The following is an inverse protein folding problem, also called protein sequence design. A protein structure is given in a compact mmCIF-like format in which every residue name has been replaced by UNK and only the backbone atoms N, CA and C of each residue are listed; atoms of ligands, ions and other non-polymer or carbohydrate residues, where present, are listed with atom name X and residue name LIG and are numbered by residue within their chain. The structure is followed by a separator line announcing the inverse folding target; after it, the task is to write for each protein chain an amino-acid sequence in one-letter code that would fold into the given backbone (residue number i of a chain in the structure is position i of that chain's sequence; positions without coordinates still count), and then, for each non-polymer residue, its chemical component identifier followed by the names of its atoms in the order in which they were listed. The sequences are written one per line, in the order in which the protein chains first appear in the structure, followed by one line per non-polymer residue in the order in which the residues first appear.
data_IF_871400338444
#
_entry.id   IF_871400338444
#
_cell.length_a   1.000
_cell.length_b   1.000
_cell.length_c   1.000
_cell.angle_alpha   90.00
_cell.angle_beta   90.00
_cell.angle_gamma   90.00
#
_symmetry.space_group_name_H-M   'P 1'
#
loop_
_entity.id
_entity.type
_entity.pdbx_description
1 polymer ?
#
# COMPACT_ATOMS: atom_id res chain seq x y z
N UNK A 1 17.97 -14.29 -8.18
CA UNK A 1 16.93 -13.21 -7.29
C UNK A 1 17.09 -14.02 -6.05
N UNK A 2 17.20 -13.10 -4.97
CA UNK A 2 17.22 -13.16 -3.69
C UNK A 2 15.91 -12.81 -3.11
N UNK A 3 14.92 -13.78 -2.86
CA UNK A 3 13.72 -13.39 -1.88
C UNK A 3 14.12 -13.20 -0.58
N UNK A 4 13.66 -11.77 -0.14
CA UNK A 4 13.63 -11.70 1.34
C UNK A 4 12.43 -11.90 2.12
N UNK A 5 12.37 -12.43 2.85
CA UNK A 5 11.11 -12.89 3.79
C UNK A 5 10.57 -11.46 4.62
N UNK A 6 9.54 -11.42 4.49
CA UNK A 6 8.79 -10.30 5.19
C UNK A 6 8.36 -10.67 6.36
N UNK A 7 9.05 -10.16 7.31
CA UNK A 7 8.60 -10.57 9.27
C UNK A 7 7.23 -10.43 9.27
N UNK A 8 6.60 -11.19 9.97
CA UNK A 8 5.59 -11.14 10.41
C UNK A 8 5.22 -10.04 11.95
N UNK A 9 4.67 -9.25 12.02
CA UNK A 9 3.76 -8.17 13.20
C UNK A 9 4.02 -8.98 14.06
N UNK A 10 4.63 -8.82 15.72
CA UNK A 10 4.81 -9.00 16.48
C UNK A 10 3.32 -9.83 17.39
N UNK A 11 3.46 -10.17 18.58
CA UNK A 11 2.06 -10.81 19.28
C UNK A 11 1.14 -9.90 19.85
N UNK A 12 1.75 -8.88 20.37
CA UNK A 12 0.54 -7.81 20.90
C UNK A 12 -0.26 -7.12 19.45
N UNK A 13 0.86 -6.59 18.80
CA UNK A 13 0.25 -6.20 17.26
C UNK A 13 -1.06 -7.36 17.17
N UNK A 14 -0.94 -8.65 17.04
CA UNK A 14 -1.71 -9.44 16.35
C UNK A 14 -3.00 -9.26 17.77
N UNK A 15 -2.75 -9.34 18.68
CA UNK A 15 -4.06 -9.34 19.62
C UNK A 15 -4.70 -8.01 19.52
N UNK A 16 -4.01 -7.12 19.11
CA UNK A 16 -4.34 -5.70 19.64
C UNK A 16 -6.01 -5.93 18.33
N UNK A 17 -5.37 -6.78 16.99
CA UNK A 17 -6.39 -6.85 15.88
C UNK A 17 -7.46 -7.56 16.13
N UNK A 18 -6.84 -8.13 16.48
CA UNK A 18 -7.75 -9.80 17.08
C UNK A 18 -8.65 -9.30 18.08
N UNK A 19 -8.29 -8.43 19.06
CA UNK A 19 -9.50 -8.15 20.51
C UNK A 19 -10.46 -6.76 19.89
N UNK A 20 -9.90 -6.17 18.69
CA UNK A 20 -10.85 -5.10 18.07
C UNK A 20 -11.62 -5.40 17.44
N UNK A 21 -11.66 -6.34 16.34
CA UNK A 21 -12.31 -6.57 15.01
C UNK A 21 -12.46 -7.92 14.69
N UNK A 22 -11.90 -8.81 15.23
CA UNK A 22 -12.53 -10.06 15.40
C UNK A 22 -13.86 -10.31 16.15
N UNK A 23 -14.34 -11.36 15.82
CA UNK A 23 -15.75 -11.84 16.30
C UNK A 23 -15.19 -12.53 18.01
N UNK A 24 -15.73 -12.07 19.26
CA UNK A 24 -15.72 -12.92 20.44
C UNK A 24 -15.56 -14.26 20.32
N UNK A 25 -16.11 -15.11 19.77
CA UNK A 25 -16.15 -16.31 19.05
C UNK A 25 -15.26 -17.04 18.51
N UNK A 26 -14.71 -16.72 18.10
CA UNK A 26 -13.42 -16.98 17.07
C UNK A 26 -11.82 -16.44 17.61
N UNK A 27 -11.99 -15.76 18.38
CA UNK A 27 -10.54 -14.70 19.11
C UNK A 27 -9.03 -15.87 18.92
N UNK A 28 -10.02 -16.92 20.00
CA UNK A 28 -9.21 -18.04 20.48
C UNK A 28 -8.47 -18.77 19.55
N UNK A 29 -9.26 -19.15 18.10
CA UNK A 29 -9.07 -19.79 17.32
C UNK A 29 -7.87 -18.96 16.20
N UNK A 30 -8.25 -17.86 16.14
CA UNK A 30 -7.02 -17.37 15.16
C UNK A 30 -5.68 -16.96 15.88
N UNK A 31 -5.94 -16.56 17.40
CA UNK A 31 -4.58 -16.56 18.21
C UNK A 31 -3.65 -17.96 17.87
N UNK A 32 -4.40 -18.66 18.38
CA UNK A 32 -4.01 -19.57 18.22
C UNK A 32 -3.77 -20.76 17.39
N UNK A 33 -4.07 -20.16 15.92
CA UNK A 33 -3.80 -20.85 14.68
C UNK A 33 -2.12 -20.40 14.11
N UNK A 34 -1.28 -21.73 13.80
CA UNK A 34 -0.31 -21.25 12.95
C UNK A 34 -0.12 -20.36 11.60
N UNK A 35 -1.37 -20.26 11.20
CA UNK A 35 -1.28 -19.55 9.97
C UNK A 35 -1.74 -18.22 10.40
N UNK A 36 -2.02 -17.77 10.82
CA UNK A 36 -2.57 -16.41 11.68
C UNK A 36 -1.16 -16.17 12.29
N UNK A 37 0.18 -16.65 12.34
CA UNK A 37 1.60 -16.31 12.86
C UNK A 37 2.18 -15.24 11.87
N UNK A 38 1.74 -15.84 10.88
CA UNK A 38 2.18 -14.61 9.78
C UNK A 38 1.99 -13.15 9.65
N UNK A 39 0.81 -12.97 10.47
CA UNK A 39 0.35 -11.83 10.58
C UNK A 39 0.95 -10.57 8.97
N UNK A 40 0.49 -10.30 8.48
CA UNK A 40 0.45 -8.98 7.43
C UNK A 40 -0.70 -8.52 7.33
N UNK A 41 -0.39 -7.01 7.15
CA UNK A 41 -1.55 -6.07 7.57
C UNK A 41 -1.61 -5.40 5.68
N UNK A 42 -2.80 -5.06 5.11
CA UNK A 42 -2.59 -4.94 4.14
C UNK A 42 -3.57 -3.15 4.42
N UNK A 43 -2.50 -1.87 4.30
CA UNK A 43 -2.98 -0.40 4.24
C UNK A 43 -4.20 -0.48 3.05
N UNK A 44 -5.50 -0.58 3.40
CA UNK A 44 -6.81 0.03 2.46
C UNK A 44 -7.13 1.27 2.60
N UNK A 45 -5.76 2.80 1.88
CA UNK A 45 -5.86 4.20 2.26
C UNK A 45 -7.42 4.16 1.23
N UNK A 46 -7.49 3.55 0.38
CA UNK A 46 -8.48 4.03 -0.85
C UNK A 46 -9.80 3.75 -0.39
N UNK A 47 -10.15 3.06 0.52
CA UNK A 47 -11.56 2.64 1.16
C UNK A 47 -12.01 2.60 2.41
N UNK A 48 -12.90 3.03 2.92
CA UNK A 48 -13.56 2.74 4.16
C UNK A 48 -14.73 1.87 4.20
N UNK A 49 -14.44 0.94 5.39
CA UNK A 49 -15.39 -0.56 5.14
C UNK A 49 -16.78 0.21 4.51
N UNK A 50 -17.61 -0.71 4.13
CA UNK A 50 -18.94 -0.16 4.10
C UNK A 50 -19.83 -1.11 5.05
N UNK A 51 -21.24 -0.31 5.01
CA UNK A 51 -22.02 -0.80 6.01
C UNK A 51 -22.56 -2.30 6.06
N UNK A 52 -22.05 -3.13 5.06
CA UNK A 52 -21.67 -4.19 4.76
C UNK A 52 -20.62 -5.17 5.51
N UNK A 53 -19.54 -4.70 5.01
CA UNK A 53 -18.20 -5.04 5.71
C UNK A 53 -18.04 -4.50 6.96
N UNK A 54 -18.73 -3.20 7.40
CA UNK A 54 -18.09 -2.62 8.65
C UNK A 54 -18.89 -3.86 10.17
N UNK A 55 -20.35 -3.93 9.65
CA UNK A 55 -21.66 -4.72 9.93
C UNK A 55 -21.27 -6.14 9.74
N UNK A 56 -20.12 -6.91 8.78
CA UNK A 56 -19.72 -8.39 9.07
C UNK A 56 -18.56 -8.77 9.71
N UNK A 57 -18.25 -8.02 11.03
CA UNK A 57 -18.51 -8.43 12.05
C UNK A 57 -19.68 -9.44 12.74
N UNK A 58 -20.02 -9.56 12.34
CA UNK A 58 -21.57 -10.43 12.55
C UNK A 58 -21.52 -11.53 11.83
N UNK A 59 -21.13 -11.32 10.31
CA UNK A 59 -21.33 -12.81 9.37
C UNK A 59 -20.15 -13.90 9.96
N UNK A 60 -20.77 -14.80 10.28
CA UNK A 60 -20.12 -15.75 10.79
C UNK A 60 -19.73 -17.20 9.53
N UNK A 61 -19.95 -16.04 7.95
CA UNK A 61 -19.23 -16.95 7.47
C UNK A 61 -17.98 -16.82 5.90
N UNK A 62 -17.39 -15.70 6.60
CA UNK A 62 -16.40 -15.32 5.74
C UNK A 62 -15.02 -15.20 7.14
N UNK A 63 -14.17 -16.13 6.83
CA UNK A 63 -12.95 -16.19 7.61
C UNK A 63 -12.42 -15.03 8.09
N UNK A 64 -12.14 -14.42 9.25
CA UNK A 64 -11.35 -13.60 9.94
C UNK A 64 -9.92 -13.93 9.57
N UNK A 65 -8.64 -13.34 8.80
CA UNK A 65 -7.31 -13.73 8.73
C UNK A 65 -6.59 -12.97 8.78
N UNK A 66 -5.57 -13.18 10.04
CA UNK A 66 -4.54 -12.16 9.94
C UNK A 66 -2.87 -12.65 8.62
N UNK A 67 -3.42 -13.82 7.69
CA UNK A 67 -2.65 -13.84 6.75
C UNK A 67 -2.24 -12.61 5.75
N UNK A 68 -3.57 -11.96 5.89
CA UNK A 68 -3.53 -10.62 4.56
C UNK A 68 -4.61 -9.79 4.87
N UNK A 69 -4.10 -9.37 6.17
CA UNK A 69 -5.47 -8.50 6.95
C UNK A 69 -5.79 -6.75 6.07
N UNK A 70 -7.05 -6.68 6.03
CA UNK A 70 -7.33 -5.53 5.34
C UNK A 70 -7.67 -4.73 6.08
N UNK A 71 -6.67 -3.80 6.46
CA UNK A 71 -6.60 -2.77 6.88
C UNK A 71 -7.24 -1.45 6.39
N UNK A 72 -9.06 -1.37 6.59
CA UNK A 72 -9.11 0.05 5.88
C UNK A 72 -9.09 1.36 7.06
N UNK A 73 -8.93 2.55 5.86
CA UNK A 73 -9.10 3.46 6.20
C UNK A 73 -9.67 4.37 7.33
N UNK A 74 -10.82 3.79 7.73
CA UNK A 74 -11.91 3.81 8.87
C UNK A 74 -10.87 3.39 10.46
N UNK A 75 -10.75 2.23 10.26
CA UNK A 75 -10.43 1.11 11.29
C UNK A 75 -8.76 2.15 11.36
N UNK A 76 -8.06 2.91 10.62
CA UNK A 76 -6.94 3.42 11.15
C UNK A 76 -7.19 4.19 11.66
N UNK A 77 -8.12 5.30 11.84
CA UNK A 77 -8.35 6.49 12.58
C UNK A 77 -8.95 5.62 13.65
N UNK A 78 -10.05 4.15 13.75
CA UNK A 78 -10.66 3.88 15.19
C UNK A 78 -9.36 3.57 15.68
N UNK A 79 -8.31 2.84 15.59
CA UNK A 79 -6.96 2.32 16.35
C UNK A 79 -6.27 3.63 16.55
N UNK A 80 -6.53 5.03 16.26
CA UNK A 80 -5.81 6.18 16.61
C UNK A 80 -4.31 6.09 15.87
N UNK A 81 -4.31 5.90 14.56
CA UNK A 81 -3.17 6.34 13.90
C UNK A 81 -3.38 7.60 13.54
N UNK A 82 -2.44 8.26 13.82
CA UNK A 82 -1.72 9.85 13.32
C UNK A 82 -2.40 9.69 11.74
N UNK A 83 -3.18 10.93 11.42
CA UNK A 83 -3.69 11.30 10.31
C UNK A 83 -1.99 11.84 9.31
N UNK A 84 -0.98 11.55 9.72
CA UNK A 84 0.43 11.98 8.98
C UNK A 84 1.14 10.77 9.18
N UNK A 85 0.99 9.62 9.86
CA UNK A 85 1.35 8.38 9.57
C UNK A 85 0.63 7.45 8.28
N UNK A 86 -0.85 7.88 8.00
CA UNK A 86 -1.45 8.08 7.31
C UNK A 86 -1.25 8.21 5.55
N UNK A 87 -0.94 9.29 5.74
CA UNK A 87 -0.52 10.18 4.50
C UNK A 87 1.58 9.96 4.42
N UNK A 88 1.73 9.49 4.93
CA UNK A 88 3.48 8.72 5.46
C UNK A 88 3.29 7.70 4.32
N UNK A 89 2.39 6.53 4.92
CA UNK A 89 1.92 5.01 3.95
C UNK A 89 1.74 5.70 2.27
N UNK A 90 0.66 6.88 2.42
CA UNK A 90 0.44 7.13 0.91
C UNK A 90 1.21 7.53 -0.25
N UNK A 91 2.74 8.63 0.83
CA UNK A 91 3.43 9.19 -0.04
C UNK A 91 4.61 8.04 -0.19
N UNK A 92 4.46 6.57 0.47
CA UNK A 92 5.45 5.90 0.06
C UNK A 92 5.04 5.00 -1.05
N UNK A 93 3.81 4.61 -1.14
CA UNK A 93 2.90 4.00 -2.58
C UNK A 93 3.19 5.13 -3.64
N UNK A 94 3.36 6.23 -3.40
CA UNK A 94 3.53 7.30 -4.57
C UNK A 94 5.40 6.74 -4.94
N UNK A 95 6.02 6.78 -3.78
CA UNK A 95 7.61 6.51 -3.94
C UNK A 95 7.50 5.39 -4.91
N UNK A 96 7.13 4.51 -3.96
CA UNK A 96 7.51 2.99 -4.80
C UNK A 96 7.02 2.88 -6.28
N UNK A 97 5.87 3.37 -6.71
CA UNK A 97 4.99 2.86 -8.18
C UNK A 97 5.80 4.32 -8.79
N UNK A 98 6.13 5.61 -8.43
CA UNK A 98 7.34 6.12 -9.83
C UNK A 98 8.10 5.52 -9.83
N UNK A 99 9.19 4.58 -9.10
CA UNK A 99 10.23 3.77 -8.84
C UNK A 99 10.15 2.55 -9.83
N UNK A 100 8.78 2.31 -9.72
CA UNK A 100 8.48 0.90 -10.65
C UNK A 100 8.31 1.85 -12.33
N UNK A 101 7.75 2.65 -12.09
CA UNK A 101 7.03 3.04 -13.22
C UNK A 101 8.33 3.62 -14.03
N UNK A 102 9.53 4.55 -13.27
CA UNK A 102 10.30 5.16 -14.35
C UNK A 102 11.84 4.70 -14.38
N UNK A 103 12.22 4.03 -13.40
CA UNK A 103 13.24 3.49 -13.28
C UNK A 103 13.03 1.77 -13.54
N UNK A 104 11.97 1.30 -13.05
CA UNK A 104 11.73 -0.28 -13.45
C UNK A 104 10.97 -0.28 -14.57
N UNK A 105 10.43 0.65 -15.54
CA UNK A 105 10.01 0.62 -16.57
C UNK A 105 8.92 -0.50 -16.64
N UNK A 106 7.88 -0.71 -15.87
CA UNK A 106 7.12 -1.59 -15.36
C UNK A 106 5.98 -0.81 -14.90
N UNK A 107 4.68 -1.59 -15.30
CA UNK A 107 3.53 -1.09 -14.94
C UNK A 107 2.86 -1.21 -13.52
N UNK A 108 3.46 -1.95 -12.72
CA UNK A 108 2.83 -1.91 -11.26
C UNK A 108 1.68 -3.03 -11.35
N UNK A 109 0.89 -3.42 -12.54
CA UNK A 109 -0.22 -4.54 -12.45
C UNK A 109 0.12 -5.49 -11.41
N UNK A 110 -0.93 -5.72 -10.37
CA UNK A 110 -1.16 -6.45 -9.16
C UNK A 110 -0.21 -6.27 -7.84
N UNK A 111 0.68 -5.56 -8.25
CA UNK A 111 1.51 -5.17 -6.63
C UNK A 111 0.83 -5.03 -5.94
N UNK A 112 1.01 -5.50 -4.66
CA UNK A 112 0.57 -5.03 -3.39
C UNK A 112 1.19 -4.84 -2.24
N UNK A 113 0.59 -4.05 -1.49
CA UNK A 113 1.45 -2.99 -0.13
C UNK A 113 1.21 -4.03 1.17
N UNK A 114 2.15 -3.97 1.85
CA UNK A 114 2.01 -4.41 2.86
C UNK A 114 2.91 -4.08 4.45
N UNK A 115 2.02 -3.63 5.63
CA UNK A 115 2.83 -2.97 6.54
C UNK A 115 3.45 -4.32 7.22
N UNK A 116 4.67 -4.38 7.41
CA UNK A 116 5.24 -5.05 8.46
C UNK A 116 6.45 -4.28 8.98
N UNK A 117 7.33 -5.18 10.11
CA UNK A 117 8.32 -4.89 11.06
C UNK A 117 9.62 -4.68 9.77
N UNK A 118 10.65 -3.92 10.04
CA UNK A 118 12.03 -3.11 9.03
C UNK A 118 12.73 -4.54 8.99
N UNK A 119 13.33 -4.33 7.61
CA UNK A 119 14.69 -5.36 8.10
C UNK A 119 15.52 -5.07 8.78
N UNK A 120 15.95 -6.87 9.77
CA UNK A 120 16.86 -6.78 10.46
C UNK A 120 17.79 -5.67 10.62
N UNK A 121 18.53 -5.64 9.20
CA UNK A 121 19.95 -4.91 9.55
C UNK A 121 19.44 -3.03 8.65
N UNK A 122 18.47 -2.50 8.16
CA UNK A 122 18.34 -1.57 7.18
C UNK A 122 18.08 -0.44 8.51
N UNK A 123 18.92 0.67 8.54
CA UNK A 123 18.42 2.09 8.76
C UNK A 123 17.40 2.95 7.88
N UNK A 124 16.05 2.57 7.91
CA UNK A 124 15.03 2.36 6.50
C UNK A 124 14.71 3.93 7.18
N UNK A 125 15.23 4.59 6.56
CA UNK A 125 14.67 6.28 6.98
C UNK A 125 12.75 6.35 6.93
N UNK A 126 12.38 5.59 5.91
CA UNK A 126 10.64 5.65 5.83
C UNK A 126 10.23 4.98 7.30
N UNK A 127 10.61 4.27 7.87
CA UNK A 127 10.61 3.26 9.35
C UNK A 127 9.18 4.58 9.88
N UNK A 128 7.83 4.23 10.26
CA UNK A 128 6.77 4.26 10.88
C UNK A 128 6.58 4.11 12.46
N UNK A 129 6.64 4.54 13.44
CA UNK A 129 6.48 3.91 14.71
C UNK A 129 4.55 4.44 15.06
N UNK A 130 3.99 3.68 15.85
CA UNK A 130 2.42 3.75 15.82
C UNK A 130 1.93 2.75 16.96
N UNK A 131 0.40 2.32 16.73
CA UNK A 131 -0.10 1.67 17.79
C UNK A 131 0.41 -0.11 17.25
N UNK A 132 0.56 0.20 16.41
CA UNK A 132 1.28 -0.96 15.35
C UNK A 132 2.12 -1.38 15.67
N UNK A 133 2.92 -0.57 16.52
CA UNK A 133 4.63 -0.55 16.67
C UNK A 133 5.41 -0.12 15.89
N UNK A 134 6.84 -0.52 15.33
CA UNK A 134 7.75 0.14 14.58
C UNK A 134 7.73 -0.74 13.07
N UNK A 135 7.81 -0.32 12.26
CA UNK A 135 6.96 -0.83 11.10
C UNK A 135 7.09 -0.15 9.87
N UNK A 136 7.00 -0.62 8.55
CA UNK A 136 7.73 -0.11 7.04
C UNK A 136 6.45 -0.87 5.97
N UNK A 137 6.18 0.15 5.18
CA UNK A 137 5.56 -0.29 3.88
C UNK A 137 6.44 -1.30 3.27
N UNK A 138 6.18 -2.57 3.01
CA UNK A 138 6.31 -3.14 1.88
C UNK A 138 5.92 -3.65 0.59
N UNK A 139 6.65 -3.89 -0.58
CA UNK A 139 6.04 -4.25 -1.56
C UNK A 139 6.11 -5.73 -2.02
N UNK A 140 5.53 -6.47 -2.52
CA UNK A 140 5.47 -7.79 -3.10
C UNK A 140 4.59 -7.79 -4.32
N UNK A 141 4.39 -9.35 -5.11
CA UNK A 141 4.12 -9.51 -5.83
C UNK A 141 3.98 -9.10 -7.10
N UNK A 142 4.98 -9.68 -8.03
CA UNK A 142 5.74 -8.94 -9.49
C UNK A 142 4.78 -9.39 -10.31
N UNK A 143 4.77 -10.76 -10.03
CA UNK A 143 4.32 -12.03 -11.34
C UNK A 143 3.19 -11.34 -12.57
N UNK A 144 2.66 -10.42 -12.10
CA UNK A 144 2.06 -10.38 -13.35
C UNK A 144 2.09 -8.47 -13.86
N UNK A 145 3.33 -7.87 -13.01
CA UNK A 145 3.87 -6.68 -13.99
C UNK A 145 4.38 -6.73 -14.74
N UNK A 146 3.84 -5.75 -15.71
CA UNK A 146 4.76 -6.09 -17.53
C UNK A 146 5.46 -4.49 -17.87
N UNK A 147 6.11 -5.11 -18.35
CA UNK A 147 6.83 -3.67 -19.33
C UNK A 147 6.01 -2.91 -19.48
N UNK A 148 6.20 -1.36 -19.62
CA UNK A 148 5.72 -0.52 -19.70
C UNK A 148 6.77 0.59 -21.16
N UNK A 149 5.81 1.31 -21.65
CA UNK A 149 6.70 2.10 -22.93
C UNK A 149 6.74 3.55 -21.89
N UNK A 150 7.81 4.13 -22.20
CA UNK A 150 7.84 5.54 -22.02
C UNK A 150 7.10 6.54 -22.96
N UNK A 151 5.76 6.51 -23.21
CA UNK A 151 5.08 7.26 -23.91
C UNK A 151 3.63 7.02 -23.18
N UNK A 152 2.57 7.62 -23.63
CA UNK A 152 1.37 7.70 -23.13
C UNK A 152 0.52 6.78 -23.19
N UNK A 153 0.79 5.66 -23.73
CA UNK A 153 0.13 4.50 -23.88
C UNK A 153 0.53 3.55 -22.58
N UNK A 154 1.93 3.17 -22.47
CA UNK A 154 2.46 3.37 -20.88
C UNK A 154 2.13 3.72 -20.01
N UNK A 155 1.91 4.79 -19.85
CA UNK A 155 0.86 5.77 -19.11
C UNK A 155 -0.46 5.10 -18.86
N UNK A 156 -1.11 5.20 -19.98
CA UNK A 156 -2.91 4.42 -19.79
C UNK A 156 -2.38 3.19 -19.30
N UNK A 157 -1.71 2.39 -20.25
CA UNK A 157 -1.09 0.45 -19.08
C UNK A 157 -1.01 0.73 -17.87
N UNK A 158 0.22 1.82 -16.84
CA UNK A 158 -0.47 1.99 -15.57
C UNK A 158 -1.49 2.40 -15.21
N UNK A 159 -2.14 3.68 -15.53
CA UNK A 159 -3.53 4.65 -14.72
C UNK A 159 -4.02 2.79 -14.71
N UNK A 160 -4.37 1.83 -15.39
CA UNK A 160 -5.34 0.86 -15.80
C UNK A 160 -5.00 -0.17 -14.31
N UNK A 161 -3.62 -0.59 -14.53
CA UNK A 161 -3.36 -1.51 -13.74
C UNK A 161 -3.63 -0.60 -12.19
N UNK A 162 -3.19 0.22 -11.82
CA UNK A 162 -3.24 1.25 -10.89
C UNK A 162 -4.62 1.09 -10.32
N UNK A 163 -5.95 1.49 -11.24
CA UNK A 163 -7.39 1.20 -11.07
C UNK A 163 -7.85 -0.32 -11.15
N UNK A 164 -7.31 -1.12 -11.13
CA UNK A 164 -7.88 -2.37 -11.71
C UNK A 164 -7.06 -3.41 -10.31
N UNK A 165 -6.00 -3.27 -9.69
CA UNK A 165 -5.61 -3.46 -8.47
C UNK A 165 -6.85 -2.88 -7.63
N UNK A 166 -6.79 -4.17 -6.44
CA UNK A 166 -7.35 -3.60 -5.49
C UNK A 166 -7.60 -2.52 -4.69
N UNK A 167 -9.23 -2.30 -3.82
CA UNK A 167 -8.95 -0.36 -3.31
C UNK A 167 -7.97 0.02 -2.40
N UNK A 168 -7.01 -0.55 -2.74
CA UNK A 168 -5.53 -0.22 -1.44
C UNK A 168 -5.27 1.17 -1.45
N UNK A 169 -5.30 1.93 -3.14
CA UNK A 169 -4.63 2.94 -2.99
C UNK A 169 -5.44 4.33 -2.21
N UNK A 170 -4.81 5.23 -2.23
CA UNK A 170 -5.74 6.47 -2.01
C UNK A 170 -6.42 7.10 -2.91
N UNK A 171 -7.67 7.83 -2.53
CA UNK A 171 -8.36 8.36 -3.84
C UNK A 171 -8.27 9.12 -3.99
N UNK A 172 -8.55 9.77 -5.39
CA UNK A 172 -8.44 11.27 -5.89
C UNK A 172 -8.94 12.06 -5.34
N UNK A 173 -8.39 13.64 -4.76
CA UNK A 173 -9.06 14.21 -3.88
C UNK A 173 -9.37 14.12 -2.17
N UNK A 174 -8.45 13.12 -1.81
CA UNK A 174 -8.28 13.04 -0.35
C UNK A 174 -6.58 13.40 0.37
N UNK A 175 -7.09 13.27 1.22
CA UNK A 175 -5.68 14.11 2.09
C UNK A 175 -4.41 13.45 1.52
N UNK A 176 -4.70 11.85 1.98
CA UNK A 176 -3.82 10.75 1.26
C UNK A 176 -3.54 10.83 0.00
N UNK A 177 -4.26 11.20 -1.13
CA UNK A 177 -3.99 11.69 -2.57
C UNK A 177 -3.11 12.24 -2.46
N UNK A 178 -3.15 14.00 -2.17
CA UNK A 178 -2.15 14.46 -2.24
C UNK A 178 -0.60 14.64 -1.42
N UNK A 179 -0.57 13.54 -0.77
CA UNK A 179 0.86 13.05 -0.26
C UNK A 179 1.11 12.06 -1.04
N UNK A 180 0.32 11.16 -1.61
CA UNK A 180 0.88 10.11 -2.96
C UNK A 180 1.06 11.02 -4.22
N UNK A 181 -0.01 11.58 -4.53
CA UNK A 181 0.45 12.57 -5.70
C UNK A 181 2.00 13.47 -5.70
N UNK A 182 2.18 13.92 -4.89
CA UNK A 182 3.11 14.77 -4.22
C UNK A 182 4.26 14.25 -4.04
N UNK A 183 4.53 12.84 -3.87
CA UNK A 183 5.47 12.35 -3.33
C UNK A 183 5.87 11.47 -4.68
N UNK A 184 4.92 10.91 -5.12
CA UNK A 184 4.95 10.23 -6.93
C UNK A 184 6.16 11.37 -7.85
N UNK A 185 5.44 12.46 -8.01
CA UNK A 185 5.84 13.51 -8.98
C UNK A 185 7.18 13.69 -8.79
N UNK A 186 7.49 14.09 -7.36
CA UNK A 186 9.35 14.35 -7.14
C UNK A 186 9.78 13.10 -6.75
N UNK A 187 9.06 11.88 -6.97
CA UNK A 187 9.97 11.27 -7.07
C UNK A 187 10.37 10.56 -8.19
N UNK A 188 9.41 11.00 -9.47
CA UNK A 188 9.75 10.69 -10.62
C UNK A 188 10.28 11.69 -11.42
N UNK A 189 10.44 13.35 -10.55
CA UNK A 189 11.57 14.09 -11.43
C UNK A 189 12.70 13.88 -11.16
N UNK A 190 12.94 13.32 -9.43
CA UNK A 190 14.83 13.42 -8.98
C UNK A 190 14.98 11.58 -10.08
N UNK A 191 14.26 11.00 -10.54
CA UNK A 191 14.36 9.83 -11.14
C UNK A 191 15.01 10.45 -12.41
N UNK A 192 14.17 10.99 -13.12
CA UNK A 192 14.22 11.62 -13.97
C UNK A 192 15.53 12.48 -14.37
N UNK A 193 16.04 13.55 -13.57
CA UNK A 193 17.42 13.86 -13.17
C UNK A 193 18.41 13.14 -13.30
N UNK A 194 18.21 12.26 -12.14
CA UNK A 194 19.57 11.13 -11.89
C UNK A 194 19.86 10.61 -13.25
N UNK A 195 18.87 9.95 -13.90
CA UNK A 195 18.73 8.76 -14.56
C UNK A 195 18.67 8.86 -16.20
N UNK A 196 17.98 10.06 -16.46
CA UNK A 196 17.63 10.33 -17.76
C UNK A 196 17.35 11.91 -17.98
N UNK A 197 19.12 12.28 -17.91
CA UNK A 197 18.58 13.86 -17.91
C UNK A 197 18.18 14.29 -19.04
N UNK A 198 18.48 13.48 -20.23
CA UNK A 198 18.01 14.11 -21.73
C UNK A 198 17.03 13.57 -22.16
N UNK A 199 15.99 13.03 -21.45
CA UNK A 199 14.49 12.51 -21.95
C UNK A 199 13.84 13.17 -20.03
N UNK A 200 14.52 14.29 -19.67
CA UNK A 200 13.58 14.62 -18.14
C UNK A 200 12.25 15.21 -18.41
N UNK A 201 12.20 16.20 -19.07
CA UNK A 201 11.19 16.62 -19.13
C UNK A 201 9.92 16.33 -19.80
N UNK A 202 10.24 14.99 -21.22
CA UNK A 202 9.45 14.13 -21.55
C UNK A 202 8.70 13.08 -20.18
N UNK A 203 9.63 12.28 -19.71
CA UNK A 203 9.52 11.58 -18.80
C UNK A 203 8.27 12.09 -17.69
N UNK A 204 8.84 13.52 -17.10
CA UNK A 204 8.35 14.10 -15.89
C UNK A 204 7.02 15.12 -16.74
N UNK A 205 6.30 14.97 -17.53
CA UNK A 205 5.10 14.88 -18.75
C UNK A 205 4.49 13.81 -18.62
N UNK A 206 5.00 12.38 -18.97
CA UNK A 206 4.27 11.31 -18.66
C UNK A 206 4.05 11.25 -17.31
N UNK A 207 4.14 11.48 -16.43
CA UNK A 207 4.43 10.91 -14.72
C UNK A 207 3.62 12.19 -14.50
N UNK A 208 3.21 13.64 -14.62
CA UNK A 208 2.14 14.65 -14.72
C UNK A 208 0.67 13.67 -15.66
N UNK A 209 1.03 13.54 -16.46
CA UNK A 209 -0.36 12.48 -17.52
C UNK A 209 -0.89 11.18 -16.69
N UNK A 210 0.02 10.56 -15.98
CA UNK A 210 -0.27 9.69 -15.10
C UNK A 210 -1.48 10.25 -13.59
N UNK A 211 -0.87 11.20 -13.16
CA UNK A 211 -1.55 11.06 -12.28
C UNK A 211 -3.29 12.07 -12.70
N UNK A 212 -2.81 12.83 -13.90
CA UNK A 212 -3.85 13.48 -14.57
C UNK A 212 -5.04 12.66 -14.68
N UNK A 213 -4.71 11.27 -15.62
CA UNK A 213 -5.69 10.36 -15.56
C UNK A 213 -6.30 9.77 -14.60
N UNK A 214 -6.02 9.85 -13.55
CA UNK A 214 -6.20 8.87 -12.23
C UNK A 214 -7.04 10.04 -11.31
N UNK A 215 -7.12 11.45 -11.66
CA UNK A 215 -7.74 12.44 -11.34
C UNK A 215 -9.17 12.36 -12.17
N UNK A 216 -9.21 11.85 -13.60
CA UNK A 216 -10.39 12.05 -14.07
C UNK A 216 -11.13 10.82 -14.26
N UNK A 217 -10.42 9.92 -14.27
CA UNK A 217 -11.44 8.78 -13.62
C UNK A 217 -12.33 8.64 -12.40
N UNK A 218 -13.57 8.61 -13.09
CA UNK A 218 -14.93 8.64 -12.07
C UNK A 218 -15.17 7.05 -11.74
#
# INVERSE_FOLDING_TARGET
MSSERIPPFPEDVRVLIVERYCPPEIRNQILLSASNRACLIRPYIGRRRTYGTAMNARSRFRGFSLQNYPLHLDQMVELGIPSTHIERYAAMMGEALATLHWLGEIDGNDVEFVLAPPPRNDDCTTTVTNVLGEHTLWILDFDLCRSMAMDLEGVKQAANAFCRNDPFYPRPHTDQWIAFSRQYLQTSADLAHSFHEDEAESRLGLARKFIELLETKK
#
